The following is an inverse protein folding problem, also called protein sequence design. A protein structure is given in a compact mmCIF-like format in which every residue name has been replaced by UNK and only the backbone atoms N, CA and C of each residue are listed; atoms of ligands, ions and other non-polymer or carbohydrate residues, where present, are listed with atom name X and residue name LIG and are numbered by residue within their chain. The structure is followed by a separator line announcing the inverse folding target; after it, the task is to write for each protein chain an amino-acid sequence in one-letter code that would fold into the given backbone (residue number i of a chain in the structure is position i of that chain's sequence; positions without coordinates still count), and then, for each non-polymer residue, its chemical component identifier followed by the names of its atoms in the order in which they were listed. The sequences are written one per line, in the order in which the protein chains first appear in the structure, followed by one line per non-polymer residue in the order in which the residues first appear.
data_IF_935062932800
#
_entry.id   IF_935062932800
#
_cell.length_a   1.000
_cell.length_b   1.000
_cell.length_c   1.000
_cell.angle_alpha   90.00
_cell.angle_beta   90.00
_cell.angle_gamma   90.00
#
_symmetry.space_group_name_H-M   'P 1'
#
loop_
_entity.id
_entity.type
_entity.pdbx_description
1 polymer ?
#
# COMPACT_ATOMS: atom_id res chain seq x y z
N UNK A 1 11.18 5.30 11.20
CA UNK A 1 12.19 5.16 10.61
C UNK A 1 12.18 6.11 9.50
N UNK A 2 12.87 6.91 9.44
CA UNK A 2 13.38 7.71 7.73
C UNK A 2 14.15 7.61 6.72
N UNK A 3 14.15 7.76 6.31
CA UNK A 3 15.02 8.01 4.17
C UNK A 3 16.49 7.72 4.98
N UNK A 4 16.92 8.24 5.85
CA UNK A 4 18.30 8.19 6.37
C UNK A 4 19.17 6.69 6.71
N UNK A 5 18.04 6.41 7.75
CA UNK A 5 18.31 4.81 7.66
C UNK A 5 18.51 3.47 6.76
N UNK A 6 17.87 3.82 4.89
CA UNK A 6 17.89 3.24 4.05
C UNK A 6 19.27 4.03 3.50
N UNK A 7 19.65 5.40 3.14
CA UNK A 7 20.44 5.96 2.54
C UNK A 7 22.17 5.28 2.24
N UNK A 8 22.51 4.38 3.06
CA UNK A 8 23.68 3.75 2.53
C UNK A 8 23.49 2.43 3.10
N UNK A 9 22.00 1.67 3.28
CA UNK A 9 21.78 1.06 3.81
C UNK A 9 20.91 -0.19 2.81
N UNK A 10 21.26 -0.65 1.49
CA UNK A 10 19.92 -1.13 0.82
C UNK A 10 19.08 -2.47 1.76
N UNK A 11 17.82 -2.11 1.77
CA UNK A 11 17.31 -3.22 2.41
C UNK A 11 15.94 -3.35 1.67
N UNK A 12 14.92 -4.62 1.53
CA UNK A 12 14.19 -5.19 1.01
C UNK A 12 12.96 -4.21 1.27
N UNK A 13 12.33 -3.74 0.56
CA UNK A 13 11.30 -2.68 1.25
C UNK A 13 10.28 -3.76 2.55
N UNK A 14 9.84 -4.58 1.62
CA UNK A 14 9.20 -5.52 2.31
C UNK A 14 9.69 -5.88 3.98
N UNK A 15 10.63 -5.75 4.32
CA UNK A 15 11.26 -6.17 5.64
C UNK A 15 11.56 -4.19 7.09
N UNK A 16 10.68 -3.50 5.69
CA UNK A 16 10.87 -2.06 6.72
C UNK A 16 9.35 -2.06 7.29
N UNK A 17 8.37 -3.15 7.08
CA UNK A 17 7.23 -2.84 7.87
C UNK A 17 7.00 -4.44 8.32
N UNK A 18 6.67 -4.43 9.53
CA UNK A 18 6.08 -5.88 9.76
C UNK A 18 4.56 -6.07 10.23
N UNK A 19 4.71 -7.62 9.83
CA UNK A 19 3.06 -8.12 10.37
C UNK A 19 2.73 -8.05 11.54
N UNK A 20 1.55 -7.51 11.68
CA UNK A 20 0.87 -7.59 13.42
C UNK A 20 -0.54 -8.23 13.36
N UNK A 21 -0.78 -9.39 14.30
CA UNK A 21 -1.89 -10.10 14.56
C UNK A 21 -3.41 -9.19 14.39
N UNK A 22 -4.31 -9.45 13.45
CA UNK A 22 -5.25 -8.53 13.74
C UNK A 22 -5.26 -7.39 13.59
N UNK A 23 -4.48 -7.10 12.72
CA UNK A 23 -4.30 -5.11 12.28
C UNK A 23 -3.78 -4.88 10.93
N UNK A 24 -3.75 -3.58 10.72
CA UNK A 24 -3.06 -3.09 9.85
C UNK A 24 -1.67 -2.23 10.53
N UNK A 25 -0.81 -2.19 9.81
CA UNK A 25 0.49 -1.50 10.56
C UNK A 25 0.91 -0.55 8.90
N UNK A 26 0.80 0.87 9.24
CA UNK A 26 1.41 1.49 7.83
C UNK A 26 2.63 2.46 8.74
N UNK A 27 3.26 2.50 7.42
CA UNK A 27 4.56 3.10 7.54
C UNK A 27 4.66 4.14 6.74
N UNK A 28 5.41 5.63 6.82
CA UNK A 28 5.28 6.36 5.70
C UNK A 28 7.04 6.58 5.95
N UNK A 29 7.18 6.59 4.30
CA UNK A 29 9.00 6.61 4.06
C UNK A 29 9.06 7.87 3.99
N UNK A 30 8.21 8.20 2.96
CA UNK A 30 8.43 9.85 2.15
C UNK A 30 7.03 10.94 2.29
N UNK A 31 7.33 11.93 3.12
CA UNK A 31 5.91 12.84 3.24
C UNK A 31 6.35 14.03 2.17
N UNK A 32 5.54 14.64 1.72
CA UNK A 32 6.18 16.24 0.79
C UNK A 32 4.38 16.69 0.52
N UNK A 33 4.43 17.84 0.33
CA UNK A 33 3.43 18.33 -0.05
C UNK A 33 2.79 17.72 -1.27
N UNK A 34 3.62 17.54 -2.46
CA UNK A 34 3.36 16.65 -3.73
C UNK A 34 2.92 15.37 -3.68
N UNK A 35 2.65 14.55 -2.45
CA UNK A 35 2.27 13.14 -1.81
C UNK A 35 3.44 12.76 -0.75
N UNK A 36 2.90 11.24 -0.72
CA UNK A 36 3.51 10.26 0.05
C UNK A 36 3.65 8.91 -0.67
N UNK A 37 4.69 8.28 0.29
CA UNK A 37 5.06 6.92 0.21
C UNK A 37 5.11 6.05 1.47
N UNK A 38 3.88 5.11 1.09
CA UNK A 38 3.26 4.76 2.28
C UNK A 38 3.47 3.08 2.50
N UNK A 39 4.62 2.64 3.45
CA UNK A 39 4.06 0.92 3.38
C UNK A 39 3.01 0.39 4.43
N UNK A 40 2.90 -0.74 3.44
CA UNK A 40 1.41 -1.04 4.75
C UNK A 40 1.93 -2.68 4.60
N UNK A 41 1.33 -2.96 6.02
CA UNK A 41 1.09 -4.22 6.64
C UNK A 41 0.40 -5.05 7.15
N UNK A 42 -0.73 -5.65 5.82
CA UNK A 42 -2.40 -6.15 6.51
C UNK A 42 -2.12 -7.43 7.02
N UNK A 43 -2.56 -8.41 8.56
CA UNK A 43 -2.69 -9.06 8.70
C UNK A 43 -4.19 -9.50 7.75
N UNK A 44 -4.28 -11.05 7.45
CA UNK A 44 -5.13 -11.86 6.67
C UNK A 44 -6.51 -11.28 7.26
N UNK A 45 -7.69 -11.11 6.15
CA UNK A 45 -8.59 -9.96 6.36
C UNK A 45 -8.74 -8.61 7.03
N UNK A 46 -7.66 -8.00 7.23
CA UNK A 46 -7.92 -6.24 7.38
C UNK A 46 -7.96 -6.07 5.93
N UNK A 47 -8.56 -4.78 6.12
CA UNK A 47 -9.08 -3.63 5.07
C UNK A 47 -8.69 -2.44 5.08
N UNK A 48 -8.82 -1.79 4.44
CA UNK A 48 -9.07 -0.14 4.10
C UNK A 48 -9.99 -0.26 3.56
N UNK A 49 -11.01 0.38 4.02
CA UNK A 49 -12.60 0.61 3.65
C UNK A 49 -12.68 1.39 2.89
N UNK A 50 -13.84 1.23 1.62
CA UNK A 50 -13.65 2.61 0.61
C UNK A 50 -13.82 3.24 0.78
N UNK A 51 -13.49 4.55 -0.32
CA UNK A 51 -12.77 5.48 -0.48
C UNK A 51 -12.68 6.24 -1.46
N UNK A 52 -12.81 7.41 -1.83
CA UNK A 52 -12.51 8.27 -3.13
C UNK A 52 -11.45 8.86 -2.38
N UNK A 53 -10.71 9.32 -3.12
CA UNK A 53 -9.28 10.03 -3.46
C UNK A 53 -9.30 11.11 -4.36
N UNK A 54 -9.17 11.87 -4.19
CA UNK A 54 -8.83 13.43 -5.20
C UNK A 54 -7.69 12.91 -5.97
N UNK A 55 -6.87 11.98 -5.67
CA UNK A 55 -5.46 12.14 -6.12
C UNK A 55 -4.64 10.46 -6.89
N UNK A 56 -4.57 10.81 -7.93
CA UNK A 56 -4.12 9.31 -8.63
C UNK A 56 -2.86 8.93 -6.80
N UNK A 57 -2.74 7.53 -7.31
CA UNK A 57 -2.24 6.75 -6.80
C UNK A 57 -1.72 5.38 -7.46
N UNK A 58 -0.62 4.49 -6.84
CA UNK A 58 -0.30 3.46 -7.10
C UNK A 58 0.14 2.54 -6.14
N UNK A 59 -0.62 1.02 -6.16
CA UNK A 59 -0.17 0.06 -5.11
C UNK A 59 0.69 -1.37 -6.07
N UNK A 60 1.88 -1.07 -4.98
CA UNK A 60 2.29 -2.31 -5.50
C UNK A 60 2.75 -3.26 -4.03
N UNK A 61 2.53 -4.58 -4.61
CA UNK A 61 2.48 -6.06 -3.65
C UNK A 61 3.90 -6.42 -3.45
N UNK A 62 4.26 -6.37 -1.88
CA UNK A 62 5.72 -6.24 -1.66
C UNK A 62 5.90 -8.03 -1.03
N UNK A 63 4.78 -8.58 -0.65
CA UNK A 63 4.67 -9.48 -0.38
C UNK A 63 3.35 -10.14 0.10
N UNK A 64 2.88 -11.65 -0.04
CA UNK A 64 1.61 -12.22 -0.15
C UNK A 64 0.49 -11.65 -0.75
N UNK A 65 -0.73 -11.80 -0.81
CA UNK A 65 -1.50 -11.42 -1.51
C UNK A 65 -3.10 -10.56 -0.81
N UNK A 66 -3.24 -9.37 -2.06
CA UNK A 66 -4.04 -8.67 -1.69
C UNK A 66 -5.36 -8.56 -2.58
N UNK A 67 -6.27 -8.30 -2.39
CA UNK A 67 -7.51 -7.48 -3.10
C UNK A 67 -7.55 -6.32 -3.65
N UNK A 68 -7.72 -5.70 -4.49
CA UNK A 68 -7.75 -3.94 -4.56
C UNK A 68 -8.83 -3.38 -5.96
N UNK A 69 -10.28 -3.39 -5.05
CA UNK A 69 -11.54 -3.10 -5.70
C UNK A 69 -11.63 -1.34 -6.48
N UNK A 70 -11.74 -1.95 -7.51
CA UNK A 70 -12.12 -0.15 -7.99
C UNK A 70 -13.24 -0.13 -8.63
N UNK A 71 -14.56 0.51 -8.95
CA UNK A 71 -15.83 0.67 -9.28
C UNK A 71 -16.22 -0.31 -9.16
N UNK A 72 -16.43 -1.11 -8.37
CA UNK A 72 -16.94 -2.52 -8.11
C UNK A 72 -16.32 -3.44 -8.39
N UNK A 73 -15.44 -3.39 -9.16
CA UNK A 73 -14.37 -4.54 -9.90
C UNK A 73 -13.22 -5.28 -9.50
N UNK A 74 -13.41 -6.01 -8.56
CA UNK A 74 -12.30 -6.70 -7.94
C UNK A 74 -10.83 -7.30 -8.53
N UNK A 75 -9.78 -6.95 -7.94
CA UNK A 75 -8.48 -7.04 -8.63
C UNK A 75 -7.71 -8.17 -7.56
N UNK A 76 -6.99 -9.04 -7.70
CA UNK A 76 -6.37 -9.45 -7.07
C UNK A 76 -4.68 -8.91 -7.47
N UNK A 77 -3.61 -9.04 -6.44
CA UNK A 77 -2.70 -9.02 -6.04
C UNK A 77 -1.57 -9.60 -5.99
N UNK A 78 -0.73 -10.16 -6.69
CA UNK A 78 0.31 -11.14 -6.05
C UNK A 78 1.33 -10.35 -5.98
N UNK A 79 2.62 -11.21 -5.13
CA UNK A 79 3.93 -10.55 -5.03
C UNK A 79 4.46 -9.71 -6.42
N UNK A 80 4.88 -8.50 -6.53
CA UNK A 80 5.74 -7.94 -7.89
C UNK A 80 4.72 -7.12 -8.74
N UNK A 81 3.05 -7.57 -8.01
CA UNK A 81 2.21 -7.42 -9.17
C UNK A 81 1.97 -5.57 -8.82
N UNK A 82 1.14 -4.51 -9.60
CA UNK A 82 1.09 -3.21 -9.56
C UNK A 82 -0.22 -2.96 -10.11
N UNK A 83 -1.28 -2.19 -9.18
CA UNK A 83 -2.38 -1.32 -9.90
C UNK A 83 -2.20 0.13 -9.70
N UNK A 84 -2.71 0.99 -10.65
CA UNK A 84 -3.25 2.11 -10.62
C UNK A 84 -4.58 2.23 -9.41
N UNK A 85 -4.29 3.34 -9.45
CA UNK A 85 -6.05 4.05 -8.66
C UNK A 85 -5.85 5.40 -8.66
N UNK A 86 -6.47 5.59 -9.73
CA UNK A 86 -7.15 7.14 -10.47
C UNK A 86 -7.86 7.89 -9.41
N UNK A 87 -7.62 9.01 -9.93
CA UNK A 87 -8.54 9.57 -9.01
C UNK A 87 -9.80 9.92 -8.97
N UNK A 88 -10.69 10.71 -7.89
CA UNK A 88 -11.86 10.26 -8.08
C UNK A 88 -12.79 8.64 -8.73
N UNK A 89 -12.02 7.78 -8.18
CA UNK A 89 -12.83 6.53 -8.38
C UNK A 89 -12.94 5.89 -7.03
N UNK A 90 -13.91 5.11 -6.62
CA UNK A 90 -13.99 4.43 -5.28
C UNK A 90 -13.44 3.19 -5.21
N UNK A 91 -12.43 3.14 -4.42
CA UNK A 91 -11.69 2.12 -3.56
C UNK A 91 -11.25 1.19 -2.94
N UNK A 92 -11.47 0.26 -2.77
CA UNK A 92 -10.87 -0.47 -1.19
C UNK A 92 -9.48 -1.37 -1.61
N UNK A 93 -8.87 -1.87 -0.14
CA UNK A 93 -8.01 -2.83 -0.58
C UNK A 93 -7.81 -4.03 0.51
N UNK A 94 -8.23 -4.96 0.23
CA UNK A 94 -8.22 -6.03 1.38
C UNK A 94 -7.30 -7.21 0.98
N UNK A 95 -6.87 -7.63 2.42
CA UNK A 95 -5.94 -8.47 2.63
C UNK A 95 -6.47 -10.01 2.73
N UNK A 96 -6.20 -10.78 1.01
CA UNK A 96 -7.17 -12.18 1.53
C UNK A 96 -6.05 -12.92 2.35
N UNK A 97 -4.20 -12.96 2.57
CA UNK A 97 -3.59 -13.22 2.66
C UNK A 97 -2.86 -12.40 3.71
N UNK A 98 -1.99 -12.39 4.59
CA UNK A 98 -1.21 -11.20 5.19
C UNK A 98 -0.40 -10.99 4.00
N UNK A 99 -0.35 -9.59 3.68
CA UNK A 99 -0.23 -8.94 2.50
C UNK A 99 0.39 -7.59 2.97
N UNK A 100 1.78 -7.44 2.16
CA UNK A 100 2.38 -6.44 2.47
C UNK A 100 2.30 -5.21 1.06
N UNK A 101 1.81 -4.20 1.16
CA UNK A 101 2.07 -3.26 0.06
C UNK A 101 3.39 -1.69 0.19
N UNK A 102 3.38 -1.13 -1.13
CA UNK A 102 3.62 -0.33 -1.35
C UNK A 102 2.09 0.95 -1.66
N UNK A 103 2.24 1.86 -1.08
CA UNK A 103 1.60 2.78 -2.14
C UNK A 103 2.06 4.06 -2.31
N UNK A 104 1.76 4.61 -3.44
CA UNK A 104 3.01 5.69 -3.86
C UNK A 104 1.39 7.04 -4.39
N UNK A 105 0.67 8.29 -3.18
CA UNK A 105 0.23 8.62 -3.71
C UNK A 105 0.81 10.16 -4.22
N UNK A 106 0.37 10.37 -5.53
CA UNK A 106 0.77 11.68 -6.13
C UNK A 106 -0.22 12.95 -5.83
N UNK A 107 0.67 14.07 -5.49
CA UNK A 107 -0.25 15.50 -5.34
C UNK A 107 -0.19 16.34 -6.57
N UNK A 108 -0.87 17.79 -6.85
CA UNK A 108 -0.42 18.39 -7.50
C UNK A 108 0.29 19.46 -6.53
#
# INVERSE_FOLDING_TARGET
MSLNEIANNPMPLAKLVEYQANSIVSKVLLKKKSGNVTLFAFWEGQELSEHISPFDAMVICLDGTGMVKIDGKENVLNIGDAIGLPTNRPHSVKALENFKMLLIMVKE
#
